data_IF_311244462798
#
_entry.id   IF_311244462798
#
_cell.length_a   1.000
_cell.length_b   1.000
_cell.length_c   1.000
_cell.angle_alpha   90.00
_cell.angle_beta   90.00
_cell.angle_gamma   90.00
#
_symmetry.space_group_name_H-M   'P 1'
#
loop_
_entity.id
_entity.type
_entity.pdbx_description
1 polymer ?
#
# COMPACT_ATOMS: atom_id res chain seq x y z
N UNK A 1 55.99 14.06 -9.12
CA UNK A 1 55.72 13.60 -8.22
C UNK A 1 54.55 14.05 -7.31
N UNK A 2 55.29 16.15 -6.97
CA UNK A 2 54.69 16.41 -6.31
C UNK A 2 53.17 17.02 -6.85
N UNK A 3 52.57 16.54 -7.88
CA UNK A 3 50.90 16.40 -8.49
C UNK A 3 50.99 15.53 -8.47
N UNK A 4 51.34 14.13 -8.44
CA UNK A 4 50.56 12.75 -7.99
C UNK A 4 50.14 12.80 -6.79
N UNK A 5 51.01 13.26 -5.58
CA UNK A 5 50.40 13.60 -4.45
C UNK A 5 49.36 14.73 -3.85
N UNK A 6 49.41 15.87 -4.64
CA UNK A 6 48.55 16.49 -5.23
C UNK A 6 47.15 16.17 -5.60
N UNK A 7 46.90 15.13 -6.75
CA UNK A 7 45.88 14.28 -7.43
C UNK A 7 45.40 13.71 -6.55
N UNK A 8 46.30 12.94 -5.74
CA UNK A 8 45.80 11.92 -4.84
C UNK A 8 44.96 12.75 -4.17
N UNK A 9 45.59 13.27 -2.78
CA UNK A 9 45.23 14.71 -1.80
C UNK A 9 43.41 14.91 -2.34
N UNK A 10 43.46 15.29 -3.11
CA UNK A 10 41.89 15.76 -4.85
C UNK A 10 41.03 14.84 -4.59
N UNK A 11 41.73 13.70 -4.75
CA UNK A 11 40.93 12.32 -4.86
C UNK A 11 40.26 11.83 -3.54
N UNK A 12 41.39 12.03 -2.35
CA UNK A 12 40.78 11.65 -1.04
C UNK A 12 39.83 12.63 -0.89
N UNK A 13 39.72 13.93 -0.87
CA UNK A 13 38.75 14.98 -0.16
C UNK A 13 37.40 14.60 -1.37
N UNK A 14 37.64 14.38 -2.67
CA UNK A 14 35.96 14.33 -3.79
C UNK A 14 35.46 13.23 -3.85
N UNK A 15 36.33 11.75 -3.28
CA UNK A 15 35.47 10.79 -3.51
C UNK A 15 34.58 10.62 -2.40
N UNK A 16 34.44 10.72 -0.98
CA UNK A 16 33.48 10.98 -0.24
C UNK A 16 32.05 11.46 -0.63
N UNK A 17 32.05 12.32 -1.23
CA UNK A 17 31.02 13.40 -1.55
C UNK A 17 30.19 12.30 -2.75
N UNK A 18 31.29 12.02 -3.64
CA UNK A 18 30.07 11.25 -4.70
C UNK A 18 29.94 9.50 -4.11
N UNK A 19 30.05 9.16 -2.89
CA UNK A 19 29.74 7.95 -1.88
C UNK A 19 28.15 8.76 -1.81
N UNK A 20 27.66 9.77 -1.62
CA UNK A 20 26.66 10.14 -1.10
C UNK A 20 25.60 10.81 -2.05
N UNK A 21 25.86 10.18 -2.95
CA UNK A 21 24.94 11.04 -4.15
C UNK A 21 23.84 10.03 -4.33
N UNK A 22 22.83 10.29 -4.25
CA UNK A 22 21.47 9.64 -4.57
C UNK A 22 21.54 8.85 -5.95
N UNK A 23 21.62 7.21 -5.94
CA UNK A 23 20.72 6.94 -7.35
C UNK A 23 20.09 7.76 -8.03
N UNK A 24 20.25 7.38 -9.73
CA UNK A 24 18.76 7.66 -10.61
C UNK A 24 17.19 7.22 -9.55
N UNK A 25 17.49 5.66 -9.63
CA UNK A 25 16.36 4.84 -9.12
C UNK A 25 15.79 5.71 -7.54
N UNK A 26 16.62 6.39 -6.93
CA UNK A 26 16.22 6.81 -5.43
C UNK A 26 15.91 8.08 -5.69
N UNK A 27 16.28 8.97 -6.85
CA UNK A 27 15.53 10.14 -7.07
C UNK A 27 13.95 9.83 -7.50
N UNK A 28 14.01 9.35 -8.51
CA UNK A 28 12.48 8.53 -9.33
C UNK A 28 12.19 8.31 -7.77
N UNK A 29 12.26 7.29 -7.18
CA UNK A 29 11.57 6.15 -6.00
C UNK A 29 11.07 8.33 -4.93
N UNK A 30 12.04 8.69 -4.58
CA UNK A 30 11.24 9.87 -4.34
C UNK A 30 10.63 11.05 -4.72
N UNK A 31 10.34 11.12 -5.88
CA UNK A 31 10.00 11.94 -6.62
C UNK A 31 8.17 11.43 -6.99
N UNK A 32 8.21 9.94 -7.16
CA UNK A 32 6.96 9.57 -6.81
C UNK A 32 6.09 9.51 -5.94
N UNK A 33 6.71 9.26 -4.63
CA UNK A 33 6.56 9.48 -3.19
C UNK A 33 5.91 10.71 -2.65
N UNK A 34 6.28 11.87 -3.25
CA UNK A 34 6.22 13.67 -3.54
C UNK A 34 5.28 13.23 -4.35
N UNK A 35 4.63 12.72 -5.20
CA UNK A 35 3.41 13.01 -5.94
C UNK A 35 2.62 12.23 -5.41
N UNK A 36 2.73 10.99 -4.93
CA UNK A 36 1.47 10.35 -3.84
C UNK A 36 0.88 11.41 -2.67
N UNK A 37 2.22 12.16 -2.01
CA UNK A 37 1.90 12.55 -0.81
C UNK A 37 0.88 14.25 -0.81
N UNK A 38 1.55 14.74 -1.98
CA UNK A 38 0.94 15.54 -2.88
C UNK A 38 -0.68 15.68 -3.20
N UNK A 39 -0.88 14.14 -3.49
CA UNK A 39 -2.56 13.77 -3.55
C UNK A 39 -3.32 13.06 -2.26
N UNK A 40 -2.43 13.50 -1.01
CA UNK A 40 -3.20 12.90 0.22
C UNK A 40 -2.85 11.72 0.94
N UNK A 41 -1.94 11.11 0.10
CA UNK A 41 -1.70 9.88 0.13
C UNK A 41 -0.10 9.60 0.79
N UNK A 42 -0.67 8.75 2.34
CA UNK A 42 0.77 8.74 3.08
C UNK A 42 1.94 7.80 2.73
N UNK A 43 3.10 7.86 2.99
CA UNK A 43 3.81 7.31 2.20
C UNK A 43 4.77 7.08 3.44
N UNK A 44 5.09 5.64 3.95
CA UNK A 44 5.84 5.10 5.05
C UNK A 44 6.65 3.97 4.44
N UNK A 45 7.97 4.14 4.85
CA UNK A 45 9.09 2.87 4.74
C UNK A 45 8.87 1.88 5.69
N UNK A 46 8.33 1.10 5.44
CA UNK A 46 8.57 -0.24 6.54
C UNK A 46 8.41 -1.51 6.21
N UNK A 47 8.37 -2.42 6.90
CA UNK A 47 8.27 -4.62 6.87
C UNK A 47 7.41 -4.89 7.27
N UNK A 48 6.96 -6.10 6.32
CA UNK A 48 5.62 -6.91 6.45
C UNK A 48 6.58 -8.01 6.56
N UNK A 49 5.74 -9.08 7.12
CA UNK A 49 6.41 -10.62 6.96
C UNK A 49 5.84 -10.90 5.65
N UNK A 50 6.93 -11.60 4.93
CA UNK A 50 7.31 -12.17 3.94
C UNK A 50 5.86 -12.67 3.16
N UNK A 51 4.98 -12.53 2.16
CA UNK A 51 3.69 -13.56 2.33
C UNK A 51 3.91 -15.08 1.49
N UNK A 52 5.56 -14.45 0.31
CA UNK A 52 5.98 -15.65 0.21
C UNK A 52 7.31 -16.00 0.01
N UNK A 53 7.63 -16.39 1.12
CA UNK A 53 8.93 -16.23 1.80
C UNK A 53 9.66 -17.51 0.91
N UNK A 54 10.86 -17.15 -0.03
CA UNK A 54 11.81 -18.25 -0.21
C UNK A 54 12.81 -18.50 0.74
N UNK A 55 12.86 -19.18 1.24
CA UNK A 55 13.94 -19.80 2.66
C UNK A 55 14.99 -19.53 2.62
N UNK A 56 15.59 -20.02 1.24
CA UNK A 56 16.93 -20.17 0.14
C UNK A 56 17.58 -18.52 0.62
N UNK A 57 16.40 -17.28 0.53
CA UNK A 57 16.94 -16.00 0.81
C UNK A 57 17.14 -15.44 1.61
N UNK A 58 16.35 -16.56 3.11
CA UNK A 58 16.62 -15.86 4.58
C UNK A 58 17.14 -16.74 5.34
N UNK A 59 18.71 -16.78 4.46
CA UNK A 59 19.80 -17.48 5.54
C UNK A 59 20.79 -16.05 5.90
N UNK A 60 21.54 -16.77 6.98
CA UNK A 60 22.38 -15.74 7.65
C UNK A 60 23.92 -16.30 6.91
N UNK A 61 24.71 -15.42 7.08
CA UNK A 61 26.35 -15.63 6.47
C UNK A 61 26.88 -16.98 7.47
N UNK A 62 26.07 -17.16 8.53
CA UNK A 62 26.25 -18.38 9.54
C UNK A 62 25.60 -19.22 9.15
N UNK A 63 25.01 -19.45 8.41
CA UNK A 63 23.65 -20.83 7.71
C UNK A 63 22.13 -20.67 8.56
N UNK A 64 22.16 -19.64 9.23
CA UNK A 64 20.85 -20.04 10.13
C UNK A 64 20.33 -19.49 9.91
N UNK A 65 18.99 -19.90 9.56
CA UNK A 65 17.73 -19.42 9.63
C UNK A 65 17.11 -17.95 9.90
N UNK A 66 16.96 -16.98 8.94
CA UNK A 66 16.43 -15.23 9.29
C UNK A 66 14.53 -15.39 9.16
N UNK A 67 14.34 -14.54 10.15
CA UNK A 67 12.81 -14.08 10.06
C UNK A 67 12.54 -13.79 8.76
N UNK A 68 11.32 -14.25 7.90
CA UNK A 68 11.00 -13.47 6.07
C UNK A 68 10.83 -12.23 6.39
N UNK A 69 11.57 -11.50 6.86
CA UNK A 69 10.93 -9.40 7.34
C UNK A 69 11.15 -9.00 5.43
N UNK A 70 10.38 -8.75 4.93
CA UNK A 70 10.12 -7.88 3.79
C UNK A 70 10.17 -6.84 3.96
N UNK A 71 11.14 -5.51 3.66
CA UNK A 71 11.14 -4.61 3.15
C UNK A 71 10.45 -3.90 2.22
N UNK A 72 9.30 -3.08 2.49
CA UNK A 72 8.35 -2.28 1.51
C UNK A 72 8.22 -0.73 1.70
N UNK A 73 7.31 -0.33 1.18
CA UNK A 73 6.76 0.66 1.17
C UNK A 73 5.49 0.83 1.22
N UNK A 74 4.58 1.40 2.34
CA UNK A 74 3.68 1.32 2.61
C UNK A 74 2.72 2.93 1.89
N UNK A 75 1.45 2.79 0.89
CA UNK A 75 0.86 3.54 0.36
C UNK A 75 -0.68 3.87 1.39
N UNK A 76 -0.55 4.57 2.15
CA UNK A 76 -2.38 4.73 2.79
C UNK A 76 -2.79 6.32 2.82
N UNK A 77 -3.89 5.37 2.56
CA UNK A 77 -5.71 6.42 2.85
C UNK A 77 -6.29 5.98 3.70
N UNK A 78 -6.83 7.26 4.67
CA UNK A 78 -7.90 6.96 5.75
C UNK A 78 -9.13 7.64 4.95
N UNK A 79 -10.18 6.50 5.26
CA UNK A 79 -11.80 6.81 5.18
C UNK A 79 -12.14 7.81 6.15
N UNK A 80 -12.80 8.76 5.48
CA UNK A 80 -13.82 9.14 6.95
C UNK A 80 -14.70 8.15 7.49
N UNK A 81 -14.81 7.84 8.85
CA UNK A 81 -15.16 7.55 9.40
C UNK A 81 -16.96 8.43 9.68
N UNK A 82 -17.92 7.24 9.70
CA UNK A 82 -19.45 7.40 9.78
C UNK A 82 -19.41 8.28 11.24
N UNK A 83 -20.48 8.99 11.20
CA UNK A 83 -21.14 9.51 12.45
C UNK A 83 -20.96 7.98 13.96
N UNK A 84 -21.75 7.56 13.54
CA UNK A 84 -21.99 6.39 14.16
C UNK A 84 -21.13 5.04 14.13
N UNK A 85 -19.98 5.32 14.06
CA UNK A 85 -18.80 4.32 13.31
C UNK A 85 -18.69 3.11 14.88
N UNK A 86 -19.25 3.89 16.19
CA UNK A 86 -19.16 2.87 17.04
C UNK A 86 -20.22 1.91 17.15
N UNK A 87 -21.42 2.07 16.24
CA UNK A 87 -22.05 0.88 16.41
C UNK A 87 -22.18 0.40 15.09
N UNK A 88 -21.10 0.52 14.39
CA UNK A 88 -20.76 -0.05 12.80
C UNK A 88 -20.36 -1.04 12.94
N UNK A 89 -20.29 -2.52 12.28
CA UNK A 89 -19.55 -3.80 12.58
C UNK A 89 -18.12 -3.05 11.99
N UNK A 90 -16.90 -3.02 12.29
CA UNK A 90 -15.83 -3.54 12.23
C UNK A 90 -15.07 -4.47 10.86
N UNK A 91 -15.36 -3.76 9.98
CA UNK A 91 -14.74 -4.26 8.40
C UNK A 91 -13.54 -3.95 8.18
N UNK A 92 -12.39 -5.28 8.84
CA UNK A 92 -11.35 -5.24 8.65
C UNK A 92 -10.73 -6.72 7.50
N UNK A 93 -9.71 -6.28 6.81
CA UNK A 93 -9.22 -7.24 5.37
C UNK A 93 -8.14 -7.17 5.06
N UNK A 94 -7.28 -8.21 5.38
CA UNK A 94 -6.11 -8.68 4.61
C UNK A 94 -6.01 -9.41 2.91
N UNK A 95 -5.60 -8.80 2.02
CA UNK A 95 -5.04 -9.21 0.80
C UNK A 95 -3.44 -9.46 0.93
N UNK A 96 -2.82 -10.56 0.23
CA UNK A 96 -1.67 -10.97 0.50
C UNK A 96 -1.49 -11.48 -1.19
N UNK A 97 -0.32 -11.63 -1.73
CA UNK A 97 -0.37 -12.22 -2.70
C UNK A 97 0.50 -13.41 -2.53
N UNK A 98 0.41 -14.29 -2.88
CA UNK A 98 0.54 -15.89 -2.19
C UNK A 98 0.32 -17.10 -3.29
N UNK A 99 0.99 -18.57 -3.08
CA UNK A 99 0.61 -19.43 -3.53
C UNK A 99 -0.63 -20.13 -3.01
N UNK A 100 -1.34 -19.69 -1.98
CA UNK A 100 -2.67 -20.17 -1.99
C UNK A 100 -4.00 -19.58 -2.60
N UNK A 101 -4.62 -20.41 -3.15
CA UNK A 101 -5.91 -19.89 -4.86
C UNK A 101 -7.00 -19.23 -3.89
N UNK A 102 -7.18 -17.88 -3.87
CA UNK A 102 -8.77 -18.14 -3.32
C UNK A 102 -9.39 -17.77 -4.63
N UNK A 103 -10.37 -18.76 -4.93
CA UNK A 103 -10.95 -18.76 -6.23
C UNK A 103 -11.75 -17.57 -6.66
N UNK A 104 -12.59 -16.85 -5.63
CA UNK A 104 -12.72 -15.32 -5.44
C UNK A 104 -11.99 -14.35 -5.81
N UNK A 105 -10.94 -14.59 -6.20
CA UNK A 105 -10.06 -13.15 -6.66
C UNK A 105 -8.84 -13.70 -7.46
N UNK A 106 -8.51 -12.88 -8.63
CA UNK A 106 -7.99 -12.50 -9.50
C UNK A 106 -6.33 -13.23 -9.22
N UNK A 107 -5.62 -14.31 -10.01
CA UNK A 107 -4.49 -14.38 -10.54
C UNK A 107 -3.55 -14.98 -9.10
N UNK A 108 -2.97 -14.61 -8.34
CA UNK A 108 -2.07 -15.10 -6.95
C UNK A 108 -2.76 -14.11 -5.32
N UNK A 109 -3.74 -13.46 -6.06
CA UNK A 109 -4.43 -13.22 -4.64
C UNK A 109 -5.00 -13.45 -3.36
N UNK A 110 -5.25 -13.90 -2.45
CA UNK A 110 -5.65 -14.98 -1.63
C UNK A 110 -5.78 -13.88 -0.05
N UNK A 111 -7.83 -14.15 0.77
CA UNK A 111 -7.51 -13.34 1.71
C UNK A 111 -6.65 -14.41 2.39
N UNK A 112 -5.92 -13.44 3.61
CA UNK A 112 -5.10 -14.22 4.53
C UNK A 112 -5.90 -14.83 6.00
N UNK A 113 -7.07 -13.83 5.89
CA UNK A 113 -8.02 -14.82 6.95
C UNK A 113 -8.81 -15.54 6.23
N UNK A 114 -10.20 -14.90 5.73
CA UNK A 114 -11.44 -15.07 5.11
C UNK A 114 -11.89 -13.92 4.75
N UNK A 115 -12.62 -14.08 3.51
CA UNK A 115 -13.68 -12.74 3.47
C UNK A 115 -14.82 -12.45 4.91
N UNK A 116 -14.84 -11.12 4.49
CA UNK A 116 -15.35 -10.48 5.59
C UNK A 116 -16.92 -10.76 5.40
N UNK A 117 -18.00 -11.45 5.95
CA UNK A 117 -19.20 -11.11 5.78
C UNK A 117 -20.07 -9.95 5.28
N UNK A 118 -19.75 -8.91 6.02
CA UNK A 118 -20.40 -7.90 6.18
C UNK A 118 -19.49 -7.18 4.89
N UNK A 119 -18.67 -7.40 4.18
CA UNK A 119 -17.83 -6.68 2.70
C UNK A 119 -19.39 -6.77 2.15
N UNK A 120 -19.08 -5.08 1.70
CA UNK A 120 -20.70 -4.42 0.58
C UNK A 120 -19.75 -5.81 -0.97
N UNK A 121 -20.95 -5.94 -1.80
CA UNK A 121 -21.07 -7.03 -2.75
C UNK A 121 -20.54 -5.98 -4.11
N UNK A 122 -21.07 -4.68 -3.55
CA UNK A 122 -19.74 -3.34 -4.78
C UNK A 122 -18.48 -3.45 -4.56
N UNK A 123 -17.74 -3.56 -3.30
CA UNK A 123 -16.55 -3.63 -2.27
C UNK A 123 -16.23 -5.14 -3.19
N UNK A 124 -16.67 -6.15 -3.33
CA UNK A 124 -16.06 -6.75 -3.49
C UNK A 124 -15.72 -7.27 -4.91
N UNK A 125 -16.69 -6.88 -5.88
CA UNK A 125 -17.02 -6.49 -6.96
C UNK A 125 -15.39 -5.59 -7.84
N UNK A 126 -15.68 -4.23 -7.14
CA UNK A 126 -14.34 -3.29 -7.31
C UNK A 126 -13.02 -4.12 -6.74
N UNK A 127 -12.66 -5.15 -5.86
CA UNK A 127 -11.69 -5.54 -5.23
C UNK A 127 -11.03 -6.71 -6.60
N UNK A 128 -12.35 -7.77 -6.98
CA UNK A 128 -12.08 -8.86 -8.02
C UNK A 128 -11.46 -7.77 -9.69
N UNK A 129 -11.88 -6.58 -9.85
CA UNK A 129 -11.94 -6.08 -11.48
C UNK A 129 -10.50 -5.52 -11.21
N UNK A 130 -9.72 -4.70 -9.83
CA UNK A 130 -8.97 -3.78 -9.97
C UNK A 130 -7.42 -4.41 -9.44
N UNK A 131 -8.05 -5.85 -8.67
CA UNK A 131 -6.87 -6.59 -8.03
C UNK A 131 -5.87 -7.09 -9.43
N UNK A 132 -6.75 -7.17 -11.06
CA UNK A 132 -6.16 -7.76 -11.78
C UNK A 132 -5.27 -6.92 -12.41
N UNK A 133 -5.48 -5.58 -12.31
CA UNK A 133 -5.14 -4.58 -13.08
C UNK A 133 -3.52 -3.82 -12.19
N UNK A 134 -3.57 -3.95 -10.75
CA UNK A 134 -2.56 -3.16 -9.82
C UNK A 134 -1.36 -4.42 -10.26
N UNK A 135 -0.29 -3.71 -9.91
CA UNK A 135 1.09 -3.49 -10.77
C UNK A 135 1.52 -5.31 -9.59
N UNK A 136 2.57 -6.06 -10.51
CA UNK A 136 2.80 -7.27 -9.86
C UNK A 136 3.90 -7.45 -8.81
N UNK A 137 4.23 -5.97 -8.74
CA UNK A 137 5.16 -6.12 -7.32
C UNK A 137 4.57 -5.61 -6.24
N UNK A 138 2.97 -5.17 -6.03
CA UNK A 138 2.45 -4.75 -4.77
C UNK A 138 2.55 -6.45 -4.29
N UNK A 139 2.38 -6.36 -2.74
CA UNK A 139 2.79 -7.69 -2.47
C UNK A 139 1.88 -7.79 -1.73
N UNK A 140 1.13 -6.90 -0.67
CA UNK A 140 -0.28 -6.40 0.27
C UNK A 140 -1.25 -5.36 0.07
N UNK A 141 -2.21 -5.93 0.48
CA UNK A 141 -3.47 -4.42 0.82
C UNK A 141 -4.40 -5.32 2.30
N UNK A 142 -4.16 -4.21 2.89
CA UNK A 142 -5.23 -4.19 3.90
C UNK A 142 -6.45 -3.06 3.75
N UNK A 143 -6.99 -3.37 4.58
CA UNK A 143 -8.28 -2.23 5.42
C UNK A 143 -8.05 -2.46 7.08
N UNK A 144 -7.63 -1.35 7.67
CA UNK A 144 -7.94 -2.00 9.03
C UNK A 144 -7.88 -0.62 10.09
N UNK A 145 -8.90 -0.45 10.67
CA UNK A 145 -9.26 0.69 11.05
C UNK A 145 -9.92 2.24 10.42
N UNK A 146 -10.25 1.85 9.25
CA UNK A 146 -10.22 2.89 8.27
C UNK A 146 -9.24 3.47 7.43
N UNK A 147 -8.40 2.58 7.73
CA UNK A 147 -7.05 3.04 6.87
C UNK A 147 -6.89 2.37 6.13
N UNK A 148 -7.00 2.37 5.20
CA UNK A 148 -6.44 1.57 3.41
C UNK A 148 -4.83 1.57 3.41
N UNK A 149 -4.29 0.20 3.31
CA UNK A 149 -2.85 0.38 3.21
C UNK A 149 -2.26 -0.34 1.79
N UNK A 150 -1.75 0.18 0.50
CA UNK A 150 -1.06 -0.93 -0.19
C UNK A 150 0.30 -0.80 0.40
N UNK A 151 0.76 -2.18 0.06
CA UNK A 151 2.54 -2.60 0.84
C UNK A 151 3.15 -2.81 -1.08
N UNK A 152 3.92 -1.88 -1.03
CA UNK A 152 4.63 -1.86 -2.81
C UNK A 152 6.07 -1.75 -2.43
N UNK A 153 6.80 -2.79 -3.63
CA UNK A 153 8.05 -2.66 -4.02
C UNK A 153 8.58 -1.77 -4.45
N UNK A 154 8.04 -0.81 -5.47
CA UNK A 154 7.88 0.36 -6.28
C UNK A 154 8.67 0.28 -7.50
N UNK A 155 9.18 -0.81 -7.65
CA UNK A 155 9.40 -1.44 -9.30
C UNK A 155 8.93 -1.36 -10.50
N UNK A 156 7.49 -0.81 -10.66
CA UNK A 156 6.99 -0.80 -11.50
C UNK A 156 6.77 0.95 -12.08
N UNK A 157 7.50 1.53 -11.01
CA UNK A 157 7.42 3.02 -11.76
C UNK A 157 6.76 3.70 -11.54
N UNK A 158 6.78 4.76 -12.13
CA UNK A 158 5.53 6.32 -12.23
C UNK A 158 3.86 4.98 -12.85
N UNK A 159 4.22 4.55 -13.75
CA UNK A 159 2.54 3.93 -14.37
C UNK A 159 2.05 2.71 -13.30
N UNK A 160 2.98 2.36 -12.28
CA UNK A 160 2.47 1.85 -11.20
C UNK A 160 2.09 2.55 -10.31
N UNK A 161 2.45 3.46 -9.94
CA UNK A 161 2.17 4.65 -9.02
C UNK A 161 0.48 5.15 -9.63
N UNK A 162 0.32 5.65 -10.85
CA UNK A 162 -0.67 5.70 -11.20
C UNK A 162 -2.25 4.65 -10.60
N UNK A 163 -1.71 3.53 -11.02
CA UNK A 163 -2.67 2.49 -10.70
C UNK A 163 -3.07 2.40 -9.30
N UNK A 164 -1.57 2.71 -8.37
CA UNK A 164 -1.70 2.07 -6.52
C UNK A 164 -3.14 3.57 -6.09
N UNK A 165 -2.78 4.64 -6.72
CA UNK A 165 -3.43 5.65 -6.11
C UNK A 165 -5.02 5.65 -6.92
N UNK A 166 -5.13 5.39 -8.80
CA UNK A 166 -6.59 5.32 -8.82
C UNK A 166 -7.02 3.63 -8.24
N UNK A 167 -6.41 3.10 -7.45
CA UNK A 167 -7.09 1.88 -6.35
C UNK A 167 -7.57 2.35 -5.43
N UNK A 168 -6.55 3.29 -4.52
CA UNK A 168 -6.31 4.02 -3.44
C UNK A 168 -7.93 4.69 -3.30
N UNK A 169 -8.06 5.27 -4.57
CA UNK A 169 -9.27 6.52 -4.34
C UNK A 169 -10.40 5.85 -4.98
N UNK A 170 -10.26 4.49 -5.76
CA UNK A 170 -11.47 3.71 -5.74
C UNK A 170 -12.11 3.20 -4.50
N UNK A 171 -11.40 2.80 -3.83
CA UNK A 171 -11.69 1.94 -2.68
C UNK A 171 -12.26 2.71 -1.73
N UNK A 172 -11.79 4.01 -1.21
CA UNK A 172 -12.18 5.13 -0.37
C UNK A 172 -13.55 5.43 -0.67
N UNK A 173 -13.71 5.23 -2.54
CA UNK A 173 -15.36 6.15 -2.35
C UNK A 173 -16.36 5.04 -2.37
N UNK A 174 -16.43 4.13 -2.19
CA UNK A 174 -17.12 2.34 -1.99
C UNK A 174 -17.33 2.87 -0.24
N UNK A 175 -18.60 2.63 0.24
CA UNK A 175 -18.96 3.16 1.63
C UNK A 175 -18.55 1.81 2.18
N UNK A 176 -18.72 1.65 2.52
CA UNK A 176 -18.38 -0.13 3.56
C UNK A 176 -19.63 -0.54 4.69
N UNK A 177 -20.57 1.29 5.07
CA UNK A 177 -21.49 0.88 5.32
C UNK A 177 -22.63 1.37 4.85
N UNK A 178 -23.64 1.03 4.17
CA UNK A 178 -24.96 1.89 3.78
C UNK A 178 -26.10 2.35 5.17
N UNK A 179 -25.76 3.30 5.85
CA UNK A 179 -26.73 3.78 6.57
C UNK A 179 -27.77 3.84 6.55
N UNK A 180 -28.84 3.34 7.20
CA UNK A 180 -30.36 3.37 7.08
C UNK A 180 -30.83 4.83 6.76
N UNK A 181 -30.48 6.05 6.88
CA UNK A 181 -30.50 7.29 6.97
C UNK A 181 -30.75 7.48 5.23
N UNK A 182 -29.72 6.91 4.52
CA UNK A 182 -29.62 7.22 3.21
C UNK A 182 -31.22 7.02 2.17
N UNK A 183 -31.85 6.40 2.57
CA UNK A 183 -33.24 5.29 1.81
C UNK A 183 -34.22 6.36 2.56
N UNK A 184 -34.37 7.55 3.16
CA UNK A 184 -35.78 8.29 3.65
C UNK A 184 -35.37 9.75 2.92
N UNK A 185 -35.68 9.89 1.98
CA UNK A 185 -35.84 11.12 1.35
C UNK A 185 -36.86 12.45 2.06
N UNK A 186 -37.88 11.39 3.05
CA UNK A 186 -38.48 12.58 3.74
C UNK A 186 -38.76 13.04 5.00
N UNK A 187 -37.44 12.78 5.71
CA UNK A 187 -37.25 13.18 6.71
C UNK A 187 -36.89 14.99 6.98
N UNK A 188 -36.44 15.83 5.35
CA UNK A 188 -35.99 16.95 5.57
C UNK A 188 -37.11 18.08 5.34
N UNK A 189 -38.83 17.01 5.64
CA UNK A 189 -40.19 17.96 4.76
C UNK A 189 -40.94 18.01 6.07
N UNK A 190 -40.39 17.44 7.60
CA UNK A 190 -41.54 17.76 8.56
C UNK A 190 -40.69 17.81 10.10
N UNK A 191 -39.99 19.42 9.33
CA UNK A 191 -39.56 20.03 10.60
C UNK A 191 -40.24 22.11 10.87
N UNK A 192 -41.47 21.95 10.35
CA UNK A 192 -42.32 23.41 10.92
C UNK A 192 -43.41 22.93 11.00
N UNK A 193 -43.81 23.00 12.10
CA UNK A 193 -45.04 23.12 13.17
C UNK A 193 -44.70 25.05 13.66
N UNK A 194 -45.48 25.51 13.46
CA UNK A 194 -46.55 27.05 13.91
C UNK A 194 -45.68 27.45 14.95
#
# INVERSE_FOLDING_TARGET
MIYLIIGFALLLIIAPIFAILPSARQKEQMNMRRKAMAEGVSVELTSIQDPVPNQDKYISNTGKPLEPVLGVVAYRVSRKKPRQWRLAPQIDWVLERGDQHSPDLPGTWCWVQSKPDALPAEMEKFLIRELACIPGDVVRIDEKNYVLSIYWHESSGEEGLASVCRFLSGCIEIPLHYLKDDLDPDKHRSSNPT
#
